data_IF_620789740910
#
_entry.id   IF_620789740910
#
_cell.length_a   1.000
_cell.length_b   1.000
_cell.length_c   1.000
_cell.angle_alpha   90.00
_cell.angle_beta   90.00
_cell.angle_gamma   90.00
#
_symmetry.space_group_name_H-M   'P 1'
#
loop_
_entity.id
_entity.type
_entity.pdbx_description
1 polymer ?
#
# COMPACT_ATOMS: atom_id res chain seq x y z
N UNK A 1 -0.45 -17.70 -25.10
CA UNK A 1 -1.42 -17.74 -25.00
C UNK A 1 -1.97 -19.20 -24.56
N UNK A 2 -2.86 -19.30 -23.11
CA UNK A 2 -3.47 -20.74 -22.86
C UNK A 2 -4.55 -21.01 -23.15
N UNK A 3 -4.43 -22.28 -23.91
CA UNK A 3 -5.64 -22.31 -24.85
C UNK A 3 -6.87 -23.27 -24.26
N UNK A 4 -6.73 -23.22 -22.99
CA UNK A 4 -7.62 -24.18 -21.86
C UNK A 4 -8.07 -22.81 -20.88
N UNK A 5 -8.72 -21.47 -21.34
CA UNK A 5 -8.76 -20.46 -20.26
C UNK A 5 -9.96 -21.35 -19.46
N UNK A 6 -10.11 -22.09 -18.09
CA UNK A 6 -11.38 -22.55 -17.20
C UNK A 6 -11.83 -21.71 -16.84
N UNK A 7 -13.07 -22.02 -17.27
CA UNK A 7 -14.09 -20.94 -16.63
C UNK A 7 -14.24 -20.85 -15.19
N UNK A 8 -14.82 -19.84 -14.35
CA UNK A 8 -14.48 -19.35 -13.19
C UNK A 8 -16.06 -20.34 -12.69
N UNK A 9 -15.29 -21.13 -11.64
CA UNK A 9 -16.45 -22.69 -10.54
C UNK A 9 -16.97 -21.59 -9.38
N UNK A 10 -17.89 -20.88 -9.84
CA UNK A 10 -18.74 -20.21 -8.42
C UNK A 10 -18.97 -21.77 -7.21
N UNK A 11 -18.77 -22.79 -7.91
CA UNK A 11 -19.31 -23.73 -6.78
C UNK A 11 -18.12 -24.06 -5.56
N UNK A 12 -16.82 -23.50 -5.86
CA UNK A 12 -15.81 -23.37 -4.87
C UNK A 12 -16.01 -22.74 -3.50
N UNK A 13 -17.19 -21.78 -3.62
CA UNK A 13 -17.78 -21.03 -2.41
C UNK A 13 -18.56 -20.96 -1.73
N UNK A 14 -18.84 -21.37 -0.72
CA UNK A 14 -20.01 -21.67 0.28
C UNK A 14 -20.79 -20.19 0.27
N UNK A 15 -20.28 -19.09 0.43
CA UNK A 15 -21.08 -18.03 0.25
C UNK A 15 -21.22 -17.73 -0.88
N UNK A 16 -22.15 -16.65 -1.33
CA UNK A 16 -22.44 -16.35 -2.77
C UNK A 16 -22.19 -14.94 -2.64
N UNK A 17 -21.52 -14.41 -1.92
CA UNK A 17 -20.91 -13.12 -1.85
C UNK A 17 -19.84 -13.14 -1.89
N UNK A 18 -19.08 -14.12 -1.25
CA UNK A 18 -17.41 -14.67 -1.76
C UNK A 18 -17.27 -14.60 -2.71
N UNK A 19 -18.19 -16.04 -3.62
CA UNK A 19 -18.07 -15.95 -4.80
C UNK A 19 -18.42 -15.05 -6.13
N UNK A 20 -19.30 -14.22 -5.74
CA UNK A 20 -19.32 -12.87 -6.46
C UNK A 20 -17.82 -12.01 -6.48
N UNK A 21 -17.26 -11.75 -5.10
CA UNK A 21 -16.03 -11.27 -4.58
C UNK A 21 -14.95 -11.70 -5.96
N UNK A 22 -14.53 -12.96 -5.55
CA UNK A 22 -13.86 -14.12 -6.24
C UNK A 22 -14.08 -13.86 -7.90
N UNK A 23 -15.08 -14.18 -8.44
CA UNK A 23 -15.53 -13.42 -9.93
C UNK A 23 -15.12 -12.04 -10.22
N UNK A 24 -14.91 -11.12 -9.35
CA UNK A 24 -15.00 -9.63 -9.32
C UNK A 24 -13.24 -9.61 -9.35
N UNK A 25 -12.68 -10.09 -8.68
CA UNK A 25 -10.94 -9.68 -8.11
C UNK A 25 -10.40 -10.74 -9.58
N UNK A 26 -10.73 -11.96 -9.74
CA UNK A 26 -10.17 -12.97 -11.02
C UNK A 26 -10.36 -12.64 -11.98
N UNK A 27 -11.12 -12.40 -12.40
CA UNK A 27 -11.95 -12.03 -14.27
C UNK A 27 -12.02 -10.72 -14.05
N UNK A 28 -12.99 -9.62 -13.89
CA UNK A 28 -12.81 -8.73 -14.85
C UNK A 28 -12.15 -7.65 -14.24
N UNK A 29 -11.79 -7.90 -12.89
CA UNK A 29 -10.98 -6.76 -12.16
C UNK A 29 -9.60 -6.80 -12.31
N UNK A 30 -9.24 -8.43 -12.71
CA UNK A 30 -7.82 -8.86 -12.66
C UNK A 30 -6.75 -8.37 -11.71
N UNK A 31 -6.93 -8.32 -10.63
CA UNK A 31 -6.24 -7.90 -9.40
C UNK A 31 -4.72 -8.79 -9.28
N UNK A 32 -5.05 -9.49 -9.56
CA UNK A 32 -3.65 -10.56 -9.78
C UNK A 32 -2.22 -9.81 -10.86
N UNK A 33 -3.01 -9.14 -12.01
CA UNK A 33 -2.22 -9.01 -12.82
C UNK A 33 -1.14 -7.68 -11.88
N UNK A 34 -1.42 -6.74 -11.18
CA UNK A 34 -0.35 -6.55 -10.46
C UNK A 34 -0.18 -6.43 -8.72
N UNK A 35 -0.91 -7.17 -8.14
CA UNK A 35 -0.64 -7.64 -6.89
C UNK A 35 -0.48 -9.22 -6.78
N UNK A 36 -0.04 -10.21 -7.88
CA UNK A 36 0.57 -11.45 -8.17
C UNK A 36 2.09 -11.47 -8.69
N UNK A 37 3.24 -12.15 -7.63
CA UNK A 37 3.97 -12.25 -7.74
C UNK A 37 4.63 -12.69 -9.72
N UNK A 38 5.22 -12.31 -10.17
CA UNK A 38 5.46 -12.34 -11.58
C UNK A 38 6.86 -13.55 -11.38
N UNK A 39 6.70 -14.41 -12.42
CA UNK A 39 8.03 -15.61 -12.53
C UNK A 39 8.56 -14.92 -13.47
N UNK A 40 10.05 -14.97 -14.37
CA UNK A 40 11.11 -14.56 -14.87
C UNK A 40 10.20 -14.72 -16.06
N UNK A 41 9.52 -14.88 -16.67
CA UNK A 41 8.93 -14.83 -18.21
C UNK A 41 7.61 -14.12 -17.80
N UNK A 42 7.75 -13.91 -16.85
CA UNK A 42 6.73 -12.23 -16.58
C UNK A 42 5.36 -13.13 -16.12
N UNK A 43 4.75 -14.14 -16.57
CA UNK A 43 3.63 -14.57 -15.96
C UNK A 43 3.42 -14.27 -14.39
N UNK A 44 2.13 -14.27 -14.53
CA UNK A 44 1.50 -14.66 -12.53
C UNK A 44 1.61 -15.68 -12.01
N UNK A 45 2.87 -15.70 -11.15
CA UNK A 45 2.73 -17.12 -10.04
C UNK A 45 1.57 -18.27 -9.41
N UNK A 46 0.59 -17.45 -9.77
CA UNK A 46 -0.79 -18.00 -9.26
C UNK A 46 -2.03 -17.26 -10.13
N UNK A 47 -2.93 -17.79 -10.11
CA UNK A 47 -3.96 -17.25 -11.39
C UNK A 47 -5.36 -17.06 -10.42
N UNK A 48 -5.44 -17.76 -9.12
CA UNK A 48 -6.83 -17.41 -8.28
C UNK A 48 -5.95 -18.25 -6.85
N UNK A 49 -7.32 -18.29 -5.81
CA UNK A 49 -7.02 -18.26 -4.58
C UNK A 49 -6.55 -19.73 -3.79
N UNK A 50 -6.46 -20.64 -5.04
CA UNK A 50 -6.10 -21.92 -4.98
C UNK A 50 -3.85 -21.55 -4.23
N UNK A 51 -3.54 -20.74 -5.20
CA UNK A 51 -1.97 -20.74 -5.28
C UNK A 51 -1.74 -19.74 -3.77
N UNK A 52 -0.96 -20.00 -3.08
CA UNK A 52 -0.39 -19.39 -2.01
C UNK A 52 0.07 -18.06 -2.16
N UNK A 53 0.40 -18.02 -3.34
CA UNK A 53 1.19 -16.85 -4.22
C UNK A 53 0.14 -15.35 -4.73
N UNK A 54 -0.97 -16.09 -5.04
CA UNK A 54 -1.79 -15.21 -5.23
C UNK A 54 -2.19 -13.67 -4.76
N UNK A 55 -2.36 -13.06 -5.49
CA UNK A 55 -2.63 -11.85 -4.35
C UNK A 55 -1.50 -11.29 -3.06
N UNK A 56 -0.55 -11.62 -2.98
CA UNK A 56 0.80 -11.69 -2.56
C UNK A 56 1.74 -10.53 -2.43
N UNK A 57 1.54 -9.64 -3.20
CA UNK A 57 1.86 -8.41 -3.86
C UNK A 57 3.67 -8.65 -4.32
N UNK A 58 4.16 -7.52 -3.83
CA UNK A 58 5.71 -7.53 -4.63
C UNK A 58 5.82 -7.33 -5.76
N UNK A 59 5.08 -7.19 -6.80
CA UNK A 59 5.19 -6.33 -8.16
C UNK A 59 5.59 -4.95 -8.48
N UNK A 60 6.56 -4.56 -8.84
CA UNK A 60 7.03 -2.93 -8.91
C UNK A 60 6.30 -2.76 -10.02
N UNK A 61 5.48 -1.50 -10.39
CA UNK A 61 4.58 -0.96 -11.52
C UNK A 61 5.16 0.00 -11.49
N UNK A 62 5.45 0.79 -12.59
CA UNK A 62 6.29 2.50 -12.60
C UNK A 62 6.85 2.58 -11.39
N UNK A 63 7.59 2.05 -10.60
CA UNK A 63 8.37 2.66 -9.39
C UNK A 63 7.43 2.47 -8.45
N UNK A 64 6.53 1.70 -8.38
CA UNK A 64 5.68 1.72 -7.27
C UNK A 64 5.23 0.20 -6.84
N UNK A 65 5.45 -0.36 -5.45
CA UNK A 65 5.44 -1.73 -5.03
C UNK A 65 3.79 -1.82 -5.40
N UNK A 66 3.21 -2.92 -5.72
CA UNK A 66 1.95 -3.43 -5.48
C UNK A 66 1.64 -4.22 -4.17
N UNK A 67 1.39 -3.98 -2.99
CA UNK A 67 1.11 -4.33 -1.79
C UNK A 67 0.43 -5.83 -1.49
N UNK A 68 0.37 -6.18 -0.64
CA UNK A 68 0.18 -7.79 -0.44
C UNK A 68 -1.61 -7.68 -0.25
N UNK A 69 -2.52 -8.02 -0.52
CA UNK A 69 -3.99 -7.95 -0.50
C UNK A 69 -4.30 -9.73 0.41
N UNK A 70 -3.68 -9.96 1.24
CA UNK A 70 -4.02 -11.16 1.69
C UNK A 70 -3.90 -10.82 3.23
N UNK A 71 -4.26 -12.23 3.92
CA UNK A 71 -4.77 -12.09 5.25
C UNK A 71 -3.59 -11.84 6.04
N UNK A 72 -1.97 -11.07 5.91
CA UNK A 72 -1.10 -10.64 6.45
C UNK A 72 -1.42 -9.47 7.24
N UNK A 73 -0.63 -9.63 8.65
CA UNK A 73 -1.62 -8.53 9.71
C UNK A 73 -0.69 -7.10 9.85
N UNK A 74 -0.23 -7.28 9.55
CA UNK A 74 1.31 -5.65 9.04
C UNK A 74 1.10 -5.09 7.44
N UNK A 75 1.47 -6.42 6.53
CA UNK A 75 1.69 -6.12 4.99
C UNK A 75 0.69 -6.05 4.42
N UNK A 76 -0.25 -6.32 4.42
CA UNK A 76 -1.73 -7.24 4.13
C UNK A 76 -2.82 -6.83 4.66
N UNK A 77 -3.89 -6.80 4.40
CA UNK A 77 -5.25 -6.73 5.02
C UNK A 77 -5.91 -7.55 6.19
N UNK A 78 -5.10 -8.13 6.31
CA UNK A 78 -5.25 -8.46 8.14
C UNK A 78 -6.04 -7.62 8.77
N UNK A 79 -5.50 -6.48 9.26
CA UNK A 79 -5.63 -5.88 10.10
C UNK A 79 -6.98 -4.95 9.58
N UNK A 80 -7.30 -4.86 8.02
CA UNK A 80 -8.71 -4.57 7.43
C UNK A 80 -9.76 -4.69 8.16
N UNK A 81 -10.89 -3.75 8.38
CA UNK A 81 -12.20 -4.05 8.34
C UNK A 81 -12.82 -3.96 7.07
N UNK A 82 -13.93 -4.96 6.59
CA UNK A 82 -14.32 -5.11 5.25
C UNK A 82 -14.34 -3.21 4.41
N UNK A 83 -15.25 -2.42 5.65
CA UNK A 83 -15.97 -1.65 5.52
C UNK A 83 -14.26 -0.65 4.60
N UNK A 84 -13.28 -0.61 5.28
CA UNK A 84 -11.89 -0.23 5.01
C UNK A 84 -11.48 0.24 3.43
N UNK A 85 -11.82 -1.65 3.10
CA UNK A 85 -11.50 -1.60 2.04
C UNK A 85 -12.41 -1.02 0.69
N UNK A 86 -13.74 -1.28 1.34
CA UNK A 86 -14.35 -0.42 0.20
C UNK A 86 -14.29 0.79 0.47
N UNK A 87 -14.45 1.55 1.52
CA UNK A 87 -13.81 2.91 0.96
C UNK A 87 -12.54 3.55 0.41
N UNK A 88 -11.82 2.50 0.29
CA UNK A 88 -10.37 2.54 -0.65
C UNK A 88 -11.02 2.68 -1.45
N UNK A 89 -11.44 1.67 -2.21
CA UNK A 89 -11.93 0.95 -3.39
C UNK A 89 -12.92 2.24 -3.82
N UNK A 90 -13.51 2.79 -3.16
CA UNK A 90 -14.54 3.85 -3.17
C UNK A 90 -13.93 4.95 -3.87
N UNK A 91 -13.02 5.62 -2.77
CA UNK A 91 -12.90 6.81 -2.71
C UNK A 91 -11.05 6.91 -2.94
N UNK A 92 -10.18 5.76 -3.08
CA UNK A 92 -9.11 6.07 -2.97
C UNK A 92 -8.42 6.51 -1.66
N UNK A 93 -9.44 6.56 -0.32
CA UNK A 93 -8.93 6.69 0.48
C UNK A 93 -9.88 5.99 1.96
N UNK A 94 -8.86 5.73 2.94
CA UNK A 94 -9.11 4.56 4.00
C UNK A 94 -8.96 6.19 5.17
N UNK A 95 -9.92 5.83 6.59
CA UNK A 95 -9.82 6.68 7.76
C UNK A 95 -8.64 6.25 8.47
N UNK A 96 -7.92 5.26 7.91
CA UNK A 96 -6.27 4.60 9.59
C UNK A 96 -5.56 4.35 8.65
N UNK A 97 -5.66 3.33 7.37
CA UNK A 97 -4.88 2.78 6.78
C UNK A 97 -3.85 3.25 5.15
N UNK A 98 -4.98 3.80 4.70
CA UNK A 98 -4.14 4.02 3.34
C UNK A 98 -4.90 5.27 2.46
N UNK A 99 -4.39 5.45 1.83
CA UNK A 99 -4.07 6.75 1.08
C UNK A 99 -3.60 6.55 -0.25
N UNK A 100 -4.21 6.17 -1.35
CA UNK A 100 -4.17 5.81 -2.81
C UNK A 100 -3.89 6.62 -3.78
N UNK A 101 -2.71 6.35 -4.29
CA UNK A 101 -2.48 7.60 -5.82
C UNK A 101 -1.99 7.12 -6.66
N UNK A 102 -1.27 7.39 -8.04
CA UNK A 102 -0.60 6.49 -9.35
C UNK A 102 -1.72 5.66 -9.78
N UNK A 103 -1.07 4.88 -10.09
CA UNK A 103 -1.44 3.62 -11.03
C UNK A 103 -2.74 2.83 -10.08
N UNK A 104 -2.41 2.90 -9.07
CA UNK A 104 -3.88 1.95 -8.18
C UNK A 104 -5.10 3.41 -7.85
N UNK A 105 -4.91 4.89 -7.83
CA UNK A 105 -5.70 5.87 -8.38
C UNK A 105 -6.42 5.60 -9.42
N UNK A 106 -5.80 5.30 -10.34
CA UNK A 106 -6.19 5.13 -12.03
C UNK A 106 -7.67 4.01 -11.80
N UNK A 107 -7.30 2.99 -11.05
CA UNK A 107 -8.38 1.95 -11.14
C UNK A 107 -9.11 2.39 -10.17
N UNK A 108 -9.11 2.85 -9.63
CA UNK A 108 -10.28 3.34 -8.36
C UNK A 108 -11.06 4.65 -9.49
N UNK A 109 -10.29 5.33 -9.90
CA UNK A 109 -11.14 6.63 -10.65
C UNK A 109 -12.11 5.85 -11.91
N UNK A 110 -11.16 5.09 -12.41
CA UNK A 110 -11.91 4.52 -13.88
C UNK A 110 -12.49 3.31 -13.97
N UNK A 111 -12.38 3.10 -12.43
CA UNK A 111 -13.13 1.46 -12.23
C UNK A 111 -13.72 1.36 -11.01
N UNK A 112 -13.34 1.08 -9.99
CA UNK A 112 -14.05 0.81 -8.51
C UNK A 112 -14.57 1.58 -7.74
N UNK A 113 -14.79 3.10 -8.02
CA UNK A 113 -15.80 4.07 -7.59
C UNK A 113 -16.98 3.82 -8.58
N UNK A 114 -17.18 3.03 -9.20
CA UNK A 114 -18.52 3.24 -10.14
C UNK A 114 -19.09 1.90 -9.96
N UNK A 115 -18.54 1.10 -8.88
CA UNK A 115 -19.40 -0.39 -8.42
C UNK A 115 -20.31 0.00 -7.47
N UNK A 116 -21.25 -0.68 -7.70
CA UNK A 116 -22.38 -0.66 -6.04
C UNK A 116 -21.65 -1.06 -4.77
N UNK A 117 -22.98 -0.46 -3.93
CA UNK A 117 -22.20 -1.57 -2.42
C UNK A 117 -22.49 -2.96 -2.37
N UNK A 118 -22.80 -3.87 -2.93
CA UNK A 118 -23.03 -5.14 -3.60
C UNK A 118 -21.83 -5.95 -3.97
N UNK A 119 -21.54 -4.96 -5.00
CA UNK A 119 -20.03 -5.37 -5.44
C UNK A 119 -19.34 -4.96 -4.72
N UNK A 120 -18.72 -3.70 -3.87
CA UNK A 120 -17.65 -3.70 -3.27
C UNK A 120 -18.02 -4.50 -1.83
N UNK A 121 -18.89 -4.81 -1.19
CA UNK A 121 -18.97 -5.75 -0.10
C UNK A 121 -18.94 -7.13 -0.74
N UNK A 122 -18.81 -7.48 -2.20
CA UNK A 122 -18.20 -8.62 -2.17
C UNK A 122 -16.88 -8.84 -2.50
N UNK A 123 -16.06 -7.90 -3.24
CA UNK A 123 -15.24 -7.63 -2.87
C UNK A 123 -14.23 -7.75 -1.96
N UNK A 124 -14.83 -6.83 -1.09
CA UNK A 124 -14.09 -6.75 0.56
C UNK A 124 -14.26 -8.32 0.88
N UNK A 125 -15.27 -8.97 0.87
CA UNK A 125 -15.37 -10.14 1.79
C UNK A 125 -15.15 -11.47 1.32
N UNK A 126 -14.28 -11.19 -0.02
CA UNK A 126 -13.47 -12.05 -0.67
C UNK A 126 -11.91 -11.74 -0.35
N UNK A 127 -11.64 -10.90 -0.40
CA UNK A 127 -10.08 -10.49 0.08
C UNK A 127 -10.06 -10.74 1.65
N UNK A 128 -10.89 -10.82 2.09
CA UNK A 128 -11.06 -11.12 3.64
C UNK A 128 -10.99 -12.44 3.91
N UNK A 129 -11.32 -13.58 2.87
CA UNK A 129 -11.13 -14.84 2.57
C UNK A 129 -9.56 -15.34 2.79
N UNK A 130 -8.78 -14.46 2.16
CA UNK A 130 -7.21 -15.06 1.53
C UNK A 130 -6.70 -15.04 2.96
N UNK A 131 -6.37 -16.39 3.67
CA UNK A 131 -5.54 -16.48 4.38
C UNK A 131 -3.74 -15.65 3.92
N UNK A 132 -3.20 -15.74 5.10
CA UNK A 132 -1.85 -14.96 5.05
C UNK A 132 -0.92 -15.81 4.11
N UNK A 133 -0.37 -14.93 3.31
CA UNK A 133 0.90 -15.27 2.83
C UNK A 133 2.01 -16.08 3.76
N UNK A 134 3.08 -16.38 2.78
CA UNK A 134 4.34 -17.09 3.04
C UNK A 134 5.47 -16.29 4.14
N UNK A 135 5.04 -14.61 4.02
CA UNK A 135 5.64 -14.21 5.04
C UNK A 135 4.96 -13.15 5.59
N UNK A 136 4.77 -13.81 7.26
CA UNK A 136 4.18 -13.18 8.16
C UNK A 136 5.02 -12.34 9.08
N UNK A 137 4.69 -11.16 8.82
CA UNK A 137 5.51 -10.06 9.92
C UNK A 137 4.36 -10.00 11.02
N UNK A 138 4.82 -9.68 12.31
CA UNK A 138 4.03 -9.55 13.23
C UNK A 138 3.03 -8.34 13.46
N UNK A 139 1.46 -8.40 13.78
CA UNK A 139 1.08 -7.47 13.86
C UNK A 139 1.98 -5.77 14.22
N UNK A 140 1.18 -4.80 13.98
CA UNK A 140 1.64 -3.28 14.22
C UNK A 140 0.90 -3.39 15.81
N UNK A 141 1.77 -3.03 16.47
CA UNK A 141 1.88 -2.45 17.66
C UNK A 141 2.16 -0.85 17.68
N UNK A 142 1.71 0.19 18.06
CA UNK A 142 1.73 1.46 18.06
C UNK A 142 2.60 1.67 19.42
N UNK A 143 3.63 2.76 19.34
CA UNK A 143 4.64 2.72 19.62
C UNK A 143 4.84 4.02 20.03
N UNK A 144 4.19 4.70 21.25
CA UNK A 144 4.30 6.19 21.75
C UNK A 144 5.88 7.14 21.93
N UNK A 145 6.83 6.25 22.04
CA UNK A 145 7.67 6.81 22.24
C UNK A 145 8.81 8.07 21.36
N UNK A 146 8.52 7.40 20.00
CA UNK A 146 8.79 8.35 19.25
C UNK A 146 7.93 9.81 18.54
N UNK A 147 6.33 9.90 19.06
CA UNK A 147 5.83 11.21 19.29
C UNK A 147 6.01 11.94 20.47
N UNK A 148 6.79 11.10 21.26
CA UNK A 148 6.66 11.66 22.51
C UNK A 148 8.38 12.80 22.20
N UNK A 149 9.48 12.30 21.82
CA UNK A 149 10.36 12.64 21.43
C UNK A 149 10.69 13.73 20.52
N UNK A 150 9.92 13.50 19.90
CA UNK A 150 9.41 14.85 18.32
C UNK A 150 8.83 16.06 19.06
N UNK A 151 7.88 15.57 19.57
CA UNK A 151 7.27 16.59 20.42
C UNK A 151 8.07 17.53 21.97
N UNK A 152 8.76 16.76 22.29
CA UNK A 152 9.94 17.24 22.80
C UNK A 152 11.17 18.14 22.44
N UNK A 153 11.24 17.80 21.21
CA UNK A 153 12.30 18.38 19.75
C UNK A 153 13.31 17.23 20.47
N UNK A 154 13.26 16.28 20.89
CA UNK A 154 14.55 15.18 21.55
C UNK A 154 14.94 14.29 19.70
N UNK A 155 14.98 15.69 19.18
CA UNK A 155 15.76 14.74 17.63
C UNK A 155 16.94 13.71 17.64
N UNK A 156 16.23 12.41 17.78
CA UNK A 156 17.65 11.25 17.74
C UNK A 156 18.10 10.82 16.66
N UNK A 157 19.08 11.40 15.65
CA UNK A 157 19.68 11.72 14.64
C UNK A 157 18.94 12.25 13.45
N UNK A 158 19.93 11.84 12.12
CA UNK A 158 19.56 13.07 11.35
C UNK A 158 18.07 12.51 10.48
N UNK A 159 17.77 10.99 10.50
CA UNK A 159 16.37 10.70 10.21
C UNK A 159 15.23 11.53 10.70
N UNK A 160 15.40 11.23 12.12
CA UNK A 160 14.18 12.50 12.91
C UNK A 160 14.30 13.88 12.36
N UNK A 161 15.20 14.49 12.98
CA UNK A 161 15.37 16.08 12.51
C UNK A 161 14.74 16.43 10.67
N UNK A 162 15.11 15.28 9.79
CA UNK A 162 14.37 15.24 8.07
C UNK A 162 13.01 15.43 8.47
N UNK A 163 12.63 14.53 9.22
CA UNK A 163 11.31 13.98 9.20
C UNK A 163 10.59 15.04 9.75
N UNK A 164 11.01 15.79 10.76
CA UNK A 164 10.47 17.11 11.14
C UNK A 164 10.48 18.00 10.82
N UNK A 165 11.49 18.28 9.69
CA UNK A 165 11.81 19.62 9.08
C UNK A 165 11.14 19.48 8.03
N UNK A 166 10.85 18.47 7.13
CA UNK A 166 10.17 18.01 5.86
C UNK A 166 8.58 17.86 6.09
N UNK A 167 8.03 16.95 7.20
CA UNK A 167 7.35 15.83 7.04
C UNK A 167 6.15 16.08 8.33
N UNK A 168 6.69 16.59 9.43
CA UNK A 168 6.04 16.14 10.60
C UNK A 168 4.38 17.67 10.50
N UNK A 169 4.86 18.41 9.79
CA UNK A 169 3.63 19.29 9.49
C UNK A 169 2.09 18.73 8.84
N UNK A 170 2.45 17.65 7.87
CA UNK A 170 1.35 17.00 7.63
C UNK A 170 1.20 16.13 8.04
N UNK A 171 2.20 15.05 8.45
CA UNK A 171 1.73 13.57 9.26
C UNK A 171 2.11 13.66 10.63
N UNK A 172 2.17 14.91 11.14
CA UNK A 172 2.11 15.25 12.69
C UNK A 172 3.71 14.08 13.32
N UNK A 173 3.86 14.90 14.58
CA UNK A 173 4.53 14.07 15.53
C UNK A 173 4.71 11.94 15.59
N UNK A 174 3.25 12.26 15.81
CA UNK A 174 2.97 10.94 16.16
C UNK A 174 2.70 9.92 14.51
N UNK A 175 3.18 10.20 13.69
CA UNK A 175 2.71 9.60 12.30
C UNK A 175 1.56 9.08 12.18
N UNK A 176 0.62 9.70 12.48
CA UNK A 176 -0.96 9.93 12.21
C UNK A 176 -1.71 10.23 11.34
N UNK A 177 -1.04 10.94 10.36
CA UNK A 177 -1.44 12.03 9.90
C UNK A 177 -2.84 12.75 10.14
N UNK A 178 -3.57 12.49 9.12
CA UNK A 178 -4.93 12.97 9.21
C UNK A 178 -6.42 12.63 8.75
N UNK A 179 -7.64 12.37 9.57
CA UNK A 179 -8.16 11.34 8.65
C UNK A 179 -9.24 11.37 7.47
N UNK A 180 -8.46 10.55 6.33
CA UNK A 180 -9.16 10.97 4.98
C UNK A 180 -8.40 11.81 3.74
N UNK A 181 -7.52 12.43 4.89
CA UNK A 181 -6.61 14.11 3.65
C UNK A 181 -4.90 13.42 3.79
N UNK A 182 -4.19 13.18 5.11
CA UNK A 182 -3.11 12.66 5.43
C UNK A 182 -2.96 11.22 5.51
N UNK A 183 -2.82 10.55 5.22
CA UNK A 183 -2.22 8.89 5.48
C UNK A 183 -1.05 8.73 6.28
N UNK A 184 -1.73 7.80 7.73
CA UNK A 184 -1.22 7.77 8.75
C UNK A 184 0.20 6.76 7.87
N UNK A 185 1.75 7.14 8.65
CA UNK A 185 2.85 6.20 8.41
C UNK A 185 3.22 5.29 9.18
N UNK A 186 2.67 5.71 10.41
CA UNK A 186 2.49 4.75 11.67
C UNK A 186 1.33 3.42 11.22
N UNK A 187 1.93 2.38 11.14
CA UNK A 187 1.29 0.69 11.04
C UNK A 187 0.51 1.09 9.41
N UNK A 188 1.49 1.81 8.49
CA UNK A 188 1.06 1.71 7.12
C UNK A 188 1.33 0.45 6.25
N UNK A 189 0.86 -0.35 5.45
CA UNK A 189 1.24 -1.30 5.11
C UNK A 189 2.10 -1.10 4.04
N UNK A 190 2.37 -0.35 3.62
CA UNK A 190 3.30 0.07 2.22
C UNK A 190 4.69 0.38 3.48
N UNK A 191 4.27 1.30 4.21
CA UNK A 191 6.04 1.71 5.34
C UNK A 191 6.28 -0.09 5.64
N UNK A 192 5.27 -0.78 6.06
CA UNK A 192 5.79 -2.39 6.95
C UNK A 192 6.38 -2.98 5.51
N UNK A 193 6.22 -3.25 4.03
CA UNK A 193 6.44 -4.11 3.21
C UNK A 193 8.45 -4.19 3.35
N UNK A 194 8.67 -5.31 2.46
CA UNK A 194 9.36 -5.31 2.93
C UNK A 194 10.40 -4.69 1.96
N UNK A 195 10.27 -4.85 0.68
CA UNK A 195 10.69 -3.68 -0.49
C UNK A 195 10.01 -2.37 0.20
N UNK A 196 11.51 -1.07 0.43
CA UNK A 196 11.08 0.19 0.23
C UNK A 196 10.69 0.71 -0.75
N UNK A 197 10.80 0.10 -1.89
CA UNK A 197 10.34 0.85 -3.45
C UNK A 197 9.60 2.51 -3.23
N UNK A 198 8.23 1.62 -2.94
CA UNK A 198 6.83 3.23 -2.47
C UNK A 198 7.79 3.97 -1.61
N UNK A 199 8.16 3.75 -0.93
CA UNK A 199 8.69 4.28 0.11
C UNK A 199 9.67 5.85 -0.40
N UNK A 200 10.19 4.49 -0.93
CA UNK A 200 11.37 5.91 -1.88
C UNK A 200 10.99 6.71 -2.83
N UNK A 201 10.15 6.45 -3.82
CA UNK A 201 9.49 7.16 -4.60
C UNK A 201 9.05 8.18 -3.96
N UNK A 202 7.91 7.86 -3.20
CA UNK A 202 6.73 8.66 -2.32
C UNK A 202 8.25 9.85 -2.25
N UNK A 203 8.95 9.47 -1.48
CA UNK A 203 9.88 10.90 -0.42
C UNK A 203 10.65 12.04 -2.36
N UNK A 204 10.82 10.79 -3.02
CA UNK A 204 11.54 11.55 -4.10
C UNK A 204 10.37 12.47 -4.90
N UNK A 205 9.38 12.38 -5.66
CA UNK A 205 8.62 12.58 -6.68
C UNK A 205 7.44 12.60 -5.61
N UNK A 206 6.94 12.46 -4.77
CA UNK A 206 5.80 12.83 -3.74
C UNK A 206 4.52 11.91 -4.85
N UNK A 207 3.09 12.43 -4.63
CA UNK A 207 2.07 11.31 -5.16
C UNK A 207 0.93 12.54 -4.96
N UNK A 208 -0.06 12.64 -6.05
CA UNK A 208 -1.08 12.91 -5.95
C UNK A 208 -2.07 12.27 -5.84
N UNK A 209 -3.30 12.54 -4.97
CA UNK A 209 -4.59 11.24 -4.59
C UNK A 209 -5.34 12.37 -5.79
N UNK A 210 -6.07 10.81 -6.40
CA UNK A 210 -7.00 11.02 -7.63
C UNK A 210 -8.33 12.08 -6.46
N UNK A 211 -9.19 12.76 -7.18
CA UNK A 211 -10.59 13.05 -6.77
C UNK A 211 -11.35 11.90 -7.58
N UNK A 212 -12.68 11.81 -6.65
CA UNK A 212 -13.42 10.43 -6.86
C UNK A 212 -14.63 11.34 -6.51
N UNK A 213 -16.01 10.54 -7.06
CA UNK A 213 -16.92 11.32 -6.91
C UNK A 213 -17.47 11.27 -4.68
N UNK A 214 -17.04 10.53 -4.02
CA UNK A 214 -16.93 10.06 -2.52
C UNK A 214 -15.92 11.20 -2.17
N UNK A 215 -14.67 11.54 -3.06
CA UNK A 215 -13.63 12.48 -2.26
C UNK A 215 -12.96 13.43 -3.57
N UNK A 216 -13.91 14.44 -3.73
CA UNK A 216 -13.33 14.92 -5.07
C UNK A 216 -12.72 16.20 -5.02
N UNK A 217 -11.74 16.56 -3.63
CA UNK A 217 -10.52 17.17 -3.47
C UNK A 217 -9.04 16.38 -3.99
N UNK A 218 -8.62 16.81 -5.03
CA UNK A 218 -6.85 16.21 -5.01
C UNK A 218 -6.17 16.51 -3.70
N UNK A 219 -5.37 15.70 -3.24
CA UNK A 219 -4.46 16.66 -2.58
C UNK A 219 -2.97 16.08 -2.94
N UNK A 220 -1.79 16.53 -2.31
CA UNK A 220 -0.76 16.23 -3.33
C UNK A 220 0.50 16.16 -2.11
N UNK A 221 1.01 15.55 -2.38
CA UNK A 221 2.91 14.93 -1.51
C UNK A 221 3.37 15.70 -2.33
N UNK A 222 4.52 16.57 -1.91
CA UNK A 222 5.44 17.24 -2.65
C UNK A 222 6.61 16.04 -2.69
N UNK A 223 7.27 16.15 -3.88
CA UNK A 223 8.75 15.40 -3.55
C UNK A 223 9.33 16.00 -3.63
N UNK A 224 11.14 15.13 -2.97
CA UNK A 224 12.28 16.26 -2.21
C UNK A 224 12.80 15.62 -2.71
N UNK A 225 12.90 14.81 -3.98
CA UNK A 225 14.26 14.88 -5.06
C UNK A 225 15.51 16.04 -5.35
N UNK A 226 14.63 17.32 -5.25
CA UNK A 226 15.27 17.78 -5.68
C UNK A 226 16.30 19.08 -4.09
N UNK A 227 15.88 18.65 -3.52
CA UNK A 227 16.31 18.75 -1.93
C UNK A 227 17.14 17.90 -1.52
N UNK A 228 17.07 16.09 -1.15
CA UNK A 228 17.09 15.58 -0.38
C UNK A 228 18.48 14.56 -1.29
N UNK A 229 19.51 14.29 -0.06
CA UNK A 229 20.54 13.36 -1.23
C UNK A 229 20.17 12.10 -1.42
N UNK A 230 20.84 11.17 -1.95
CA UNK A 230 20.56 9.90 -1.60
C UNK A 230 20.58 9.00 -0.40
N UNK A 231 21.57 9.34 0.75
CA UNK A 231 21.77 9.32 1.96
C UNK A 231 20.46 9.83 2.48
N UNK A 232 20.25 10.97 2.82
CA UNK A 232 19.30 11.44 3.31
C UNK A 232 17.72 11.13 3.03
N UNK A 233 17.64 10.69 1.92
CA UNK A 233 16.25 10.00 1.48
C UNK A 233 16.38 8.87 2.60
N UNK A 234 17.82 8.05 2.34
CA UNK A 234 17.65 6.70 3.17
C UNK A 234 17.28 6.68 4.39
N UNK A 235 17.97 7.78 4.94
CA UNK A 235 18.50 8.45 6.47
C UNK A 235 16.54 8.72 7.31
N UNK A 236 16.08 9.30 6.53
CA UNK A 236 14.56 9.68 6.37
C UNK A 236 13.36 8.41 6.39
N UNK A 237 13.58 7.83 5.45
CA UNK A 237 13.13 6.55 5.09
C UNK A 237 13.21 5.53 6.00
N UNK A 238 14.62 5.37 6.61
CA UNK A 238 14.82 4.39 7.76
C UNK A 238 14.04 4.98 9.00
N UNK A 239 14.19 5.87 9.25
CA UNK A 239 13.63 6.73 10.52
C UNK A 239 12.06 6.29 10.39
N UNK A 240 11.13 6.66 9.48
CA UNK A 240 9.53 6.08 9.04
C UNK A 240 9.97 4.65 8.94
N UNK A 241 10.08 3.95 8.85
CA UNK A 241 9.96 2.55 8.61
C UNK A 241 10.28 2.02 10.15
N UNK A 242 11.16 2.66 11.13
CA UNK A 242 11.85 2.39 12.50
C UNK A 242 10.36 2.95 13.32
N UNK A 243 10.31 4.24 13.21
CA UNK A 243 9.51 5.05 14.08
C UNK A 243 7.85 4.11 14.78
N UNK A 244 7.25 4.55 15.63
CA UNK A 244 5.90 4.81 15.74
C UNK A 244 5.54 3.11 16.36
N UNK A 245 6.30 1.93 16.42
CA UNK A 245 6.00 0.90 16.44
C UNK A 245 6.35 0.30 14.80
N UNK A 246 6.67 1.23 14.24
CA UNK A 246 7.06 0.15 12.68
C UNK A 246 8.49 -0.42 12.68
N UNK A 247 8.46 -1.79 12.18
CA UNK A 247 9.82 -2.69 12.20
C UNK A 247 9.89 -2.70 10.80
N UNK A 248 10.27 -2.22 10.20
CA UNK A 248 10.67 -2.71 8.81
C UNK A 248 12.14 -2.42 8.82
N UNK A 249 12.80 -3.11 7.93
CA UNK A 249 14.38 -3.13 7.14
C UNK A 249 14.57 -1.69 7.04
N UNK A 250 15.99 -1.23 7.05
CA UNK A 250 16.13 0.03 7.09
C UNK A 250 16.76 0.18 5.36
N UNK A 251 16.83 1.43 4.88
CA UNK A 251 16.66 1.65 3.27
C UNK A 251 18.39 1.98 3.31
N UNK A 252 18.82 1.43 2.31
CA UNK A 252 20.53 1.88 1.95
C UNK A 252 20.55 2.54 1.06
N UNK A 253 21.29 3.61 1.21
CA UNK A 253 21.41 4.82 -0.32
C UNK A 253 21.82 4.18 -1.61
N UNK A 254 22.17 3.34 -1.76
CA UNK A 254 22.40 2.61 -3.14
C UNK A 254 21.06 2.44 -3.48
N UNK A 255 19.63 2.07 -3.19
CA UNK A 255 18.46 1.76 -3.48
C UNK A 255 17.66 2.89 -3.60
N UNK A 256 18.23 3.81 -3.17
CA UNK A 256 17.79 5.34 -3.11
C UNK A 256 18.38 5.86 -4.55
N UNK A 257 19.69 5.79 -4.75
CA UNK A 257 20.29 5.81 -6.28
C UNK A 257 19.53 5.30 -7.53
N UNK A 258 19.70 3.90 -7.47
CA UNK A 258 19.27 2.86 -8.34
C UNK A 258 17.79 3.93 -8.55
N UNK A 259 16.72 3.68 -7.77
CA UNK A 259 15.61 4.33 -8.62
C UNK A 259 15.36 5.61 -8.50
N UNK A 260 16.17 6.68 -8.14
CA UNK A 260 16.30 8.12 -8.40
C UNK A 260 16.69 8.25 -9.93
N UNK A 261 17.67 7.33 -10.28
CA UNK A 261 18.33 6.92 -12.15
C UNK A 261 17.37 6.57 -12.68
N UNK A 262 16.12 5.42 -12.28
CA UNK A 262 14.84 5.26 -13.35
C UNK A 262 13.71 6.04 -13.49
N UNK A 263 13.79 6.96 -11.94
CA UNK A 263 12.79 8.22 -12.00
C UNK A 263 12.85 8.97 -12.74
N UNK A 264 14.18 9.78 -13.41
CA UNK A 264 14.46 10.62 -13.76
C UNK A 264 14.41 10.28 -15.47
N UNK A 265 14.08 9.34 -16.05
CA UNK A 265 14.00 8.73 -17.35
C UNK A 265 12.98 9.16 -17.76
#
# INVERSE_FOLDING_TARGET
MNPDAVAFDAARYHDPIVARGAYLVEGPGHCGSCHTPRALTLQEEALDDSGSLYLGGGQVIDGWLAVNLRGNPADGLGGWSKEQIIDTLRSARDPVHAVIGDAMGDVVVHSTQYLNDAELLALASYLKTLPPGTHSASSFAADPATARALAAGEEAGRGAQLYDDNCSACHHTDGRGATRALPAIAGNSSVLAADPTSIIHLILQGSQLPGTAAAPSPLGMPGFAWRLSDEEVAELGTFIRQSWGNHAPAIAPEQVHHLRQTLTR
#
